data_IF_593761925295
#
_entry.id   IF_593761925295
#
_cell.length_a   1.000
_cell.length_b   1.000
_cell.length_c   1.000
_cell.angle_alpha   90.00
_cell.angle_beta   90.00
_cell.angle_gamma   90.00
#
_symmetry.space_group_name_H-M   'P 1'
#
loop_
_entity.id
_entity.type
_entity.pdbx_description
1 polymer ?
#
# COMPACT_ATOMS: atom_id res chain seq x y z
N UNK A 1 -7.85 -10.13 -24.87
CA UNK A 1 -6.94 -9.43 -23.70
C UNK A 1 -5.60 -9.28 -23.32
N UNK A 2 -5.47 -7.94 -23.43
CA UNK A 2 -4.06 -7.63 -22.83
C UNK A 2 -3.28 -8.40 -22.07
N UNK A 3 -2.08 -9.46 -22.61
CA UNK A 3 -1.37 -10.27 -21.16
C UNK A 3 -1.36 -8.88 -20.03
N UNK A 4 -0.79 -7.71 -19.97
CA UNK A 4 -0.47 -6.71 -19.26
C UNK A 4 -1.29 -6.55 -17.56
N UNK A 5 -2.78 -6.57 -18.66
CA UNK A 5 -4.07 -6.45 -17.83
C UNK A 5 -4.48 -8.07 -16.64
N UNK A 6 -3.64 -8.58 -17.41
CA UNK A 6 -4.03 -9.91 -16.62
C UNK A 6 -3.11 -10.26 -15.51
N UNK A 7 -2.07 -9.75 -15.77
CA UNK A 7 -0.58 -9.84 -15.29
C UNK A 7 -1.28 -8.97 -13.91
N UNK A 8 -1.46 -7.33 -14.09
CA UNK A 8 -2.04 -6.79 -13.58
C UNK A 8 -3.01 -7.32 -11.91
N UNK A 9 -4.03 -7.55 -12.22
CA UNK A 9 -5.60 -8.20 -11.91
C UNK A 9 -5.07 -9.41 -11.37
N UNK A 10 -3.84 -10.35 -11.61
CA UNK A 10 -3.75 -11.77 -10.76
C UNK A 10 -2.87 -11.08 -9.61
N UNK A 11 -1.76 -10.41 -9.86
CA UNK A 11 -1.00 -10.07 -8.56
C UNK A 11 -1.70 -8.90 -7.33
N UNK A 12 -2.82 -7.66 -8.15
CA UNK A 12 -3.69 -7.45 -7.07
C UNK A 12 -4.50 -8.32 -5.91
N UNK A 13 -5.06 -9.15 -6.78
CA UNK A 13 -6.11 -10.63 -6.63
C UNK A 13 -5.36 -11.36 -5.30
N UNK A 14 -3.89 -12.03 -5.86
CA UNK A 14 -2.92 -12.56 -4.75
C UNK A 14 -2.45 -11.05 -3.40
N UNK A 15 -2.25 -9.71 -3.73
CA UNK A 15 -1.88 -8.75 -2.70
C UNK A 15 -3.31 -8.87 -1.69
N UNK A 16 -4.36 -8.68 -1.87
CA UNK A 16 -5.88 -8.96 -1.57
C UNK A 16 -6.11 -10.09 -0.84
N UNK A 17 -5.34 -11.09 -0.93
CA UNK A 17 -5.82 -12.28 -0.34
C UNK A 17 -5.23 -12.48 0.58
N UNK A 18 -3.64 -12.22 0.36
CA UNK A 18 -2.29 -12.34 1.76
C UNK A 18 -3.10 -11.26 2.47
N UNK A 19 -3.13 -9.31 2.23
CA UNK A 19 -3.37 -8.80 2.95
C UNK A 19 -4.88 -9.17 4.15
N UNK A 20 -5.57 -10.12 3.45
CA UNK A 20 -6.69 -10.29 4.18
C UNK A 20 -6.49 -11.71 5.42
N UNK A 21 -5.78 -12.43 5.14
CA UNK A 21 -5.10 -13.28 5.90
C UNK A 21 -3.93 -12.74 6.92
N UNK A 22 -3.83 -11.79 6.91
CA UNK A 22 -2.44 -11.16 8.02
C UNK A 22 -0.88 -11.31 7.30
N UNK A 23 -0.87 -11.70 5.94
CA UNK A 23 0.40 -12.37 5.25
C UNK A 23 0.93 -10.84 4.93
N UNK A 24 1.45 -9.82 5.30
CA UNK A 24 1.91 -8.62 4.91
C UNK A 24 2.89 -8.10 4.18
N UNK A 25 3.44 -9.19 4.66
CA UNK A 25 5.26 -9.18 4.02
C UNK A 25 5.07 -9.62 2.17
N UNK A 26 3.88 -10.88 2.26
CA UNK A 26 3.88 -11.56 0.83
C UNK A 26 2.83 -10.32 0.40
N UNK A 27 1.35 -9.72 0.87
CA UNK A 27 0.80 -8.54 0.56
C UNK A 27 1.95 -7.41 -0.45
N UNK A 28 3.04 -7.40 0.30
CA UNK A 28 3.53 -6.50 0.03
C UNK A 28 4.32 -6.26 -1.69
N UNK A 29 5.26 -8.10 -1.35
CA UNK A 29 5.63 -8.25 -2.85
C UNK A 29 4.01 -8.09 -3.89
N UNK A 30 3.68 -8.96 -3.56
CA UNK A 30 2.08 -8.66 -4.56
C UNK A 30 1.77 -7.60 -5.22
N UNK A 31 1.46 -6.87 -4.25
CA UNK A 31 0.98 -5.22 -4.41
C UNK A 31 2.11 -4.75 -5.18
N UNK A 32 3.65 -4.54 -4.91
CA UNK A 32 5.10 -4.12 -5.75
C UNK A 32 5.10 -4.68 -7.42
N UNK A 33 4.94 -6.20 -7.23
CA UNK A 33 4.34 -6.39 -8.66
C UNK A 33 3.44 -5.79 -9.45
N UNK A 34 2.24 -5.54 -9.03
CA UNK A 34 1.28 -5.12 -9.62
C UNK A 34 1.87 -4.07 -10.00
N UNK A 35 2.28 -3.00 -8.89
CA UNK A 35 2.59 -1.45 -9.13
C UNK A 35 3.83 -1.50 -9.97
N UNK A 36 4.40 -2.55 -10.56
CA UNK A 36 5.66 -2.93 -11.35
C UNK A 36 5.29 -2.64 -12.92
N UNK A 37 3.77 -3.46 -12.96
CA UNK A 37 2.96 -3.26 -14.23
C UNK A 37 1.88 -1.79 -14.45
N UNK A 38 1.33 -1.48 -13.19
CA UNK A 38 0.74 -0.18 -13.67
C UNK A 38 0.75 0.41 -12.06
N UNK A 39 1.24 1.78 -11.87
CA UNK A 39 0.95 2.91 -10.70
C UNK A 39 -0.60 3.08 -10.52
N UNK A 40 -1.28 2.24 -9.42
CA UNK A 40 -2.73 2.20 -8.87
C UNK A 40 -2.86 3.31 -7.49
N UNK A 41 -3.50 4.44 -7.24
CA UNK A 41 -3.59 4.73 -5.95
C UNK A 41 -4.64 3.87 -5.27
N UNK A 42 -5.16 2.93 -5.53
CA UNK A 42 -5.53 1.87 -4.57
C UNK A 42 -4.79 0.29 -4.02
N UNK A 43 -3.98 0.23 -5.11
CA UNK A 43 -2.93 -0.57 -4.77
C UNK A 43 -1.82 -0.16 -3.96
N UNK A 44 -1.48 1.25 -4.22
CA UNK A 44 -0.22 2.00 -3.29
C UNK A 44 -1.05 1.94 -2.25
N UNK A 45 -2.25 2.74 -1.89
CA UNK A 45 -3.59 2.36 -0.48
C UNK A 45 -3.08 1.03 0.60
N UNK A 46 -3.22 0.17 -0.34
CA UNK A 46 -3.17 -1.37 0.34
C UNK A 46 -2.08 -1.95 0.58
N UNK A 47 -0.72 -1.36 0.01
CA UNK A 47 0.44 -1.29 0.40
C UNK A 47 0.85 -0.57 1.42
N UNK A 48 0.66 0.42 1.60
CA UNK A 48 1.03 1.22 2.56
C UNK A 48 0.32 0.48 3.61
N UNK A 49 -1.50 0.46 3.97
CA UNK A 49 -1.57 -0.69 5.13
C UNK A 49 -0.71 -1.71 5.65
N UNK A 50 -0.34 -2.40 4.33
CA UNK A 50 0.56 -4.02 4.57
C UNK A 50 2.06 -2.88 5.55
N UNK A 51 3.04 -1.75 5.22
CA UNK A 51 3.96 -1.33 5.51
C UNK A 51 3.65 -1.01 7.15
N UNK A 52 2.24 0.07 7.42
CA UNK A 52 1.99 0.07 8.90
C UNK A 52 1.90 -1.10 9.66
N UNK A 53 1.37 -2.28 8.94
CA UNK A 53 1.25 -3.54 9.89
C UNK A 53 2.82 -4.25 10.14
N UNK A 54 3.68 -3.84 9.24
CA UNK A 54 4.69 -4.10 9.24
C UNK A 54 5.81 -3.19 10.30
N UNK A 55 5.51 -2.18 11.08
CA UNK A 55 6.01 -1.53 11.28
C UNK A 55 7.18 -0.61 10.62
N UNK A 56 7.44 -0.34 8.89
CA UNK A 56 8.02 0.27 7.84
C UNK A 56 6.46 2.04 7.83
N UNK A 57 6.25 2.61 8.87
CA UNK A 57 6.21 3.22 9.08
C UNK A 57 6.57 4.73 7.57
N UNK A 58 7.51 4.68 7.59
CA UNK A 58 7.91 5.59 6.49
C UNK A 58 7.91 5.24 4.83
N UNK A 59 8.05 4.00 4.78
CA UNK A 59 7.41 3.48 3.27
C UNK A 59 6.06 3.48 3.62
N UNK A 60 5.06 3.39 4.39
CA UNK A 60 3.77 3.78 4.08
C UNK A 60 3.10 5.22 4.31
N UNK A 61 3.80 6.12 4.49
CA UNK A 61 3.91 7.81 4.34
C UNK A 61 4.25 7.93 3.09
N UNK A 62 4.81 7.02 2.22
CA UNK A 62 5.42 7.25 0.85
C UNK A 62 4.29 6.69 -0.52
N UNK A 63 3.79 5.47 0.18
CA UNK A 63 3.20 5.04 -0.90
C UNK A 63 1.77 5.67 -0.70
N UNK A 64 1.77 6.42 0.61
CA UNK A 64 0.22 7.13 1.14
C UNK A 64 0.00 8.63 -0.17
N UNK A 65 1.26 9.45 0.16
CA UNK A 65 1.89 10.28 -1.06
C UNK A 65 1.71 10.29 -2.41
N UNK A 66 1.84 9.33 -2.57
CA UNK A 66 1.92 9.03 -4.16
C UNK A 66 0.22 8.43 -4.70
N UNK A 67 0.06 7.78 -4.14
CA UNK A 67 -1.91 7.68 -4.15
C UNK A 67 -2.72 8.67 -3.98
N UNK A 68 -1.93 9.87 -2.92
CA UNK A 68 -2.61 11.17 -3.15
C UNK A 68 -2.68 12.46 -4.34
N UNK A 69 -1.19 12.05 -4.67
CA UNK A 69 -0.56 12.91 -5.90
C UNK A 69 -1.40 12.16 -6.82
N UNK A 70 -1.91 11.19 -7.40
CA UNK A 70 -2.86 10.61 -8.58
C UNK A 70 -3.93 11.14 -8.10
N UNK A 71 -4.35 11.59 -6.90
CA UNK A 71 -5.99 12.04 -7.10
C UNK A 71 -6.04 13.04 -5.86
N UNK A 72 -6.11 14.31 -5.79
CA UNK A 72 -5.71 15.22 -4.80
C UNK A 72 -7.83 14.64 -3.68
N UNK A 73 -8.33 14.58 -4.36
CA UNK A 73 -9.56 14.37 -3.55
C UNK A 73 -9.65 12.72 -2.56
N UNK A 74 -8.84 12.13 -3.00
CA UNK A 74 -8.78 10.25 -2.54
C UNK A 74 -8.53 10.52 -0.83
N UNK A 75 -9.84 10.83 -0.34
CA UNK A 75 -9.52 10.86 1.50
C UNK A 75 -9.20 9.51 2.01
N UNK A 76 -9.35 8.39 1.02
CA UNK A 76 -8.98 7.17 1.68
C UNK A 76 -7.49 7.66 2.00
N UNK A 77 -6.57 8.01 0.69
CA UNK A 77 -4.97 8.21 0.94
C UNK A 77 -4.67 9.01 1.95
N UNK A 78 -5.43 10.27 1.95
CA UNK A 78 -5.05 11.20 3.01
C UNK A 78 -5.59 10.84 4.79
N UNK A 79 -6.72 9.80 4.74
CA UNK A 79 -6.45 8.76 6.11
C UNK A 79 -5.58 8.32 6.13
N UNK A 80 -4.93 7.32 5.57
CA UNK A 80 -4.26 6.47 5.73
C UNK A 80 -3.14 7.25 6.14
N UNK A 81 -2.18 7.95 4.85
CA UNK A 81 -1.14 9.30 5.64
C UNK A 81 -1.34 9.49 6.98
N UNK A 82 -2.71 9.44 7.56
CA UNK A 82 -2.40 10.31 8.71
C UNK A 82 -2.50 8.98 9.83
N UNK A 83 -2.68 7.44 9.11
CA UNK A 83 -2.57 6.82 10.64
C UNK A 83 -0.97 6.10 10.13
N UNK A 84 -0.19 6.20 8.85
CA UNK A 84 1.19 5.94 9.15
C UNK A 84 1.51 7.10 9.72
N UNK A 85 1.40 8.46 9.69
CA UNK A 85 2.43 8.95 10.47
C UNK A 85 2.14 9.09 12.03
N UNK A 86 0.64 8.78 12.75
CA UNK A 86 0.59 8.18 14.07
C UNK A 86 1.40 6.94 14.25
N UNK A 87 1.35 6.37 13.35
CA UNK A 87 2.51 4.52 13.95
C UNK A 87 3.84 5.28 13.95
N UNK A 88 4.55 5.98 12.80
CA UNK A 88 5.92 6.91 13.09
C UNK A 88 5.68 7.30 14.02
N UNK A 89 4.77 8.28 14.71
CA UNK A 89 5.40 9.13 15.93
C UNK A 89 5.64 7.95 17.50
N UNK A 90 4.60 6.74 17.36
CA UNK A 90 4.83 6.03 18.12
C UNK A 90 5.93 4.69 18.23
N UNK A 91 6.53 5.36 17.28
CA UNK A 91 8.16 4.66 17.38
C UNK A 91 8.67 5.52 17.90
N UNK A 92 8.75 6.85 17.41
CA UNK A 92 9.92 7.79 17.74
C UNK A 92 9.69 8.06 19.41
N UNK A 93 8.85 7.84 20.11
CA UNK A 93 8.48 8.11 21.88
C UNK A 93 9.24 6.72 22.13
N UNK A 94 9.24 5.52 21.19
CA UNK A 94 9.42 4.25 21.98
C UNK A 94 11.33 3.90 22.06
N UNK A 95 11.87 4.96 21.71
CA UNK A 95 13.58 5.04 21.89
C UNK A 95 14.38 5.55 23.00
#
# INVERSE_FOLDING_TARGET
MDPSTAGFRHSVSEGDACLRRGLYARAVEAFSRALDIRKDKHVLLNRSRCYVSLSRAQLAIEDADMAIGQDKHFYRGIYQKGEALFASGDFEFAL
#
